data_IF_741500310515
#
_entry.id   IF_741500310515
#
_cell.length_a   1.000
_cell.length_b   1.000
_cell.length_c   1.000
_cell.angle_alpha   90.00
_cell.angle_beta   90.00
_cell.angle_gamma   90.00
#
_symmetry.space_group_name_H-M   'P 1'
#
loop_
_entity.id
_entity.type
_entity.pdbx_description
1 polymer ?
#
# COMPACT_ATOMS: atom_id res chain seq x y z
N UNK A 1 7.33 -29.35 8.41
CA UNK A 1 7.79 -29.03 6.92
C UNK A 1 6.32 -27.93 6.06
N UNK A 2 6.83 -26.68 6.50
CA UNK A 2 5.87 -25.59 5.78
C UNK A 2 5.97 -25.12 4.24
N UNK A 3 5.14 -25.64 3.55
CA UNK A 3 5.17 -25.14 1.98
C UNK A 3 4.56 -23.66 2.05
N UNK A 4 5.15 -22.97 1.98
CA UNK A 4 4.52 -21.66 1.31
C UNK A 4 3.79 -21.85 0.60
N UNK A 5 2.42 -20.95 0.45
CA UNK A 5 1.95 -20.95 -1.17
C UNK A 5 3.05 -20.31 -1.93
N UNK A 6 3.70 -21.15 -2.57
CA UNK A 6 4.50 -20.75 -4.08
C UNK A 6 3.50 -20.20 -4.97
N UNK A 7 3.82 -19.09 -5.76
CA UNK A 7 3.03 -18.53 -7.01
C UNK A 7 3.84 -19.51 -7.98
N UNK A 8 2.74 -20.37 -8.44
CA UNK A 8 2.91 -21.42 -9.18
C UNK A 8 2.35 -20.71 -10.65
N UNK A 9 2.81 -20.57 -11.59
CA UNK A 9 2.87 -19.81 -12.84
C UNK A 9 2.91 -18.61 -12.79
N UNK A 10 3.64 -17.96 -11.96
CA UNK A 10 4.31 -16.89 -11.90
C UNK A 10 5.43 -16.93 -13.84
N UNK A 11 5.07 -15.74 -14.44
CA UNK A 11 5.90 -15.98 -15.84
C UNK A 11 6.97 -14.84 -15.36
N UNK A 12 8.06 -14.80 -16.16
CA UNK A 12 9.06 -13.97 -16.23
C UNK A 12 9.63 -13.32 -17.81
N UNK A 13 9.23 -12.08 -17.91
CA UNK A 13 9.68 -12.09 -19.27
C UNK A 13 11.04 -10.39 -18.84
N UNK A 14 12.14 -10.68 -19.37
CA UNK A 14 13.28 -9.98 -19.53
C UNK A 14 12.47 -8.95 -21.03
N UNK A 15 12.57 -7.92 -20.81
CA UNK A 15 11.94 -6.52 -21.79
C UNK A 15 12.94 -5.96 -22.07
N UNK A 16 13.93 -5.52 -23.10
CA UNK A 16 14.53 -4.18 -23.61
C UNK A 16 13.90 -3.16 -23.38
N UNK A 17 14.86 -2.05 -22.45
CA UNK A 17 13.79 -0.71 -22.76
C UNK A 17 14.66 0.28 -23.79
N UNK A 18 13.40 1.15 -23.90
CA UNK A 18 13.87 1.81 -24.96
C UNK A 18 14.89 3.06 -24.79
N UNK A 19 15.06 3.17 -23.72
CA UNK A 19 16.17 3.72 -23.22
C UNK A 19 17.00 2.98 -22.02
N UNK A 20 18.10 2.41 -21.96
CA UNK A 20 19.12 2.16 -20.94
C UNK A 20 18.32 1.71 -19.71
N UNK A 21 18.61 0.20 -19.63
CA UNK A 21 18.23 -0.72 -19.03
C UNK A 21 17.62 -1.73 -19.02
N UNK A 22 17.80 -2.83 -18.25
CA UNK A 22 16.89 -4.04 -18.55
C UNK A 22 16.07 -4.20 -17.61
N UNK A 23 14.65 -4.20 -18.15
CA UNK A 23 13.21 -4.06 -17.68
C UNK A 23 12.97 -5.62 -17.51
N UNK A 24 12.50 -6.09 -16.08
CA UNK A 24 12.36 -7.91 -15.91
C UNK A 24 10.46 -7.56 -15.71
N UNK A 25 9.83 -7.91 -16.23
CA UNK A 25 7.74 -8.04 -16.57
C UNK A 25 7.86 -9.70 -15.62
N UNK A 26 7.16 -9.23 -14.18
CA UNK A 26 6.33 -10.31 -13.68
C UNK A 26 4.85 -10.09 -14.03
N UNK A 27 4.37 -11.62 -13.99
CA UNK A 27 2.80 -11.44 -14.79
C UNK A 27 2.37 -12.98 -14.12
N UNK A 28 1.25 -12.63 -13.28
CA UNK A 28 0.91 -13.45 -12.74
C UNK A 28 -1.18 -13.26 -12.63
N UNK A 29 -1.76 -14.28 -12.93
CA UNK A 29 -2.99 -13.89 -12.86
C UNK A 29 -4.02 -12.57 -13.58
N UNK A 30 -3.55 -12.67 -14.80
CA UNK A 30 -3.68 -11.03 -15.37
C UNK A 30 -3.18 -10.25 -14.79
N UNK A 31 -2.39 -10.07 -13.76
CA UNK A 31 -1.25 -8.89 -13.29
C UNK A 31 -0.52 -8.85 -13.93
N UNK A 32 0.29 -7.84 -14.04
CA UNK A 32 1.52 -7.08 -14.30
C UNK A 32 2.50 -6.40 -13.39
N UNK A 33 3.95 -6.48 -13.23
CA UNK A 33 4.78 -5.57 -12.23
C UNK A 33 5.78 -5.90 -12.87
N UNK A 34 6.30 -4.65 -13.42
CA UNK A 34 7.72 -4.18 -14.09
C UNK A 34 8.32 -3.87 -12.88
N UNK A 35 9.79 -4.87 -12.65
CA UNK A 35 11.42 -4.58 -12.44
C UNK A 35 11.92 -3.84 -12.96
N UNK A 36 12.37 -2.97 -12.44
CA UNK A 36 14.30 -2.01 -12.51
C UNK A 36 14.91 -2.36 -11.68
N UNK A 37 16.44 -2.22 -11.57
CA UNK A 37 17.36 -2.38 -10.61
C UNK A 37 16.92 -2.65 -9.17
N UNK A 38 16.56 -1.09 -8.97
CA UNK A 38 16.14 -0.90 -7.25
C UNK A 38 14.22 -0.66 -6.98
N UNK A 39 13.28 -0.92 -8.34
CA UNK A 39 11.83 -0.21 -8.14
C UNK A 39 11.03 -1.83 -9.03
N UNK A 40 9.84 -1.73 -8.43
CA UNK A 40 8.99 -2.30 -8.91
C UNK A 40 7.44 -1.54 -8.84
N UNK A 41 7.76 -1.33 -10.26
CA UNK A 41 6.16 -0.66 -10.77
C UNK A 41 5.05 -1.61 -11.25
N UNK A 42 3.99 -1.13 -11.07
CA UNK A 42 2.35 -1.34 -11.44
C UNK A 42 2.55 -0.69 -12.59
N UNK A 43 2.58 -1.27 -14.18
CA UNK A 43 2.09 -0.48 -15.26
C UNK A 43 0.19 0.15 -15.40
N UNK A 44 0.28 1.14 -16.14
CA UNK A 44 -1.41 1.21 -16.24
C UNK A 44 -1.94 -0.25 -17.28
N UNK A 45 -3.15 -0.72 -16.23
CA UNK A 45 -3.41 -2.26 -16.90
C UNK A 45 -4.96 -2.00 -16.74
N UNK A 46 -5.67 -2.93 -16.93
CA UNK A 46 -7.02 -3.27 -16.79
C UNK A 46 -7.10 -3.83 -15.87
N UNK A 47 -7.99 -3.24 -14.93
CA UNK A 47 -8.51 -3.98 -13.80
C UNK A 47 -9.94 -5.14 -13.48
N UNK A 48 -10.27 -4.65 -14.33
CA UNK A 48 -11.96 -5.33 -14.36
C UNK A 48 -11.60 -7.00 -14.06
N UNK A 49 -12.36 -7.68 -13.15
CA UNK A 49 -12.08 -9.25 -13.15
C UNK A 49 -10.80 -9.64 -12.48
N UNK A 50 -9.74 -8.60 -11.61
CA UNK A 50 -8.73 -9.14 -11.25
C UNK A 50 -8.90 -8.89 -9.75
N UNK A 51 -7.92 -10.18 -9.10
CA UNK A 51 -8.17 -9.93 -7.63
C UNK A 51 -7.07 -8.76 -7.03
N UNK A 52 -7.08 -7.91 -6.55
CA UNK A 52 -6.68 -6.87 -5.50
C UNK A 52 -5.11 -7.62 -5.02
N UNK A 53 -5.32 -8.93 -4.54
CA UNK A 53 -4.70 -9.74 -3.44
C UNK A 53 -3.64 -10.20 -4.19
N UNK A 54 -4.18 -10.59 -5.44
CA UNK A 54 -3.63 -11.45 -6.45
C UNK A 54 -2.13 -10.11 -6.79
N UNK A 55 -2.55 -9.01 -6.39
CA UNK A 55 -1.38 -8.33 -6.90
C UNK A 55 -0.41 -8.07 -6.22
N UNK A 56 -0.94 -7.98 -4.67
CA UNK A 56 -0.01 -8.04 -3.61
C UNK A 56 1.05 -8.93 -3.26
N UNK A 57 0.41 -10.40 -3.82
CA UNK A 57 1.16 -11.61 -3.84
C UNK A 57 2.41 -11.12 -5.06
N UNK A 58 2.10 -10.58 -5.78
CA UNK A 58 2.97 -10.73 -7.09
C UNK A 58 3.90 -9.25 -6.72
N UNK A 59 3.55 -8.67 -6.57
CA UNK A 59 4.76 -7.20 -5.93
C UNK A 59 5.41 -7.50 -4.92
N UNK A 60 5.36 -8.46 -3.88
CA UNK A 60 5.61 -9.52 -2.41
C UNK A 60 6.88 -10.18 -3.42
N UNK A 61 6.62 -10.91 -4.56
CA UNK A 61 7.41 -11.79 -5.50
C UNK A 61 8.57 -10.75 -5.91
N UNK A 62 8.23 -9.66 -6.55
CA UNK A 62 8.82 -8.37 -7.26
C UNK A 62 10.04 -7.86 -6.06
N UNK A 63 9.37 -7.62 -4.99
CA UNK A 63 10.39 -7.20 -3.98
C UNK A 63 11.10 -7.99 -3.44
N UNK A 64 11.20 -9.44 -3.27
CA UNK A 64 12.08 -10.14 -2.82
C UNK A 64 12.94 -10.63 -4.39
N UNK A 65 12.51 -10.75 -5.52
CA UNK A 65 13.44 -10.78 -6.36
C UNK A 65 14.22 -9.56 -6.35
N UNK A 66 14.46 -8.24 -6.25
CA UNK A 66 14.95 -7.35 -5.96
C UNK A 66 16.20 -7.15 -4.61
N UNK A 67 15.86 -8.21 -3.87
CA UNK A 67 16.60 -8.16 -2.59
C UNK A 67 15.73 -6.86 -1.82
N UNK A 68 15.18 -6.21 -1.99
CA UNK A 68 14.63 -5.18 -1.32
C UNK A 68 14.01 -6.06 0.29
N UNK A 69 14.19 -5.35 0.89
CA UNK A 69 13.84 -6.61 1.99
C UNK A 69 12.25 -6.45 2.48
N UNK A 70 11.58 -6.82 1.64
CA UNK A 70 9.93 -7.16 2.08
C UNK A 70 10.17 -8.12 2.82
N UNK A 71 10.00 -8.37 4.21
CA UNK A 71 9.70 -9.33 5.27
C UNK A 71 8.91 -10.03 4.58
N UNK A 72 9.10 -11.20 4.28
CA UNK A 72 8.34 -12.35 3.28
C UNK A 72 7.09 -12.80 3.15
N UNK A 73 6.46 -12.61 3.98
CA UNK A 73 5.24 -11.83 4.32
C UNK A 73 5.04 -10.91 5.27
N UNK A 74 4.38 -10.29 4.44
CA UNK A 74 4.09 -8.96 5.23
C UNK A 74 3.14 -8.89 6.61
N UNK A 75 3.53 -9.02 7.56
CA UNK A 75 3.23 -9.51 8.78
C UNK A 75 1.99 -8.13 8.58
N UNK A 76 0.70 -8.91 9.32
CA UNK A 76 0.03 -7.80 10.69
C UNK A 76 0.49 -6.57 10.23
N UNK A 77 0.10 -5.17 10.37
CA UNK A 77 1.00 -3.86 10.40
C UNK A 77 0.95 -4.04 11.81
N UNK A 78 0.65 -4.08 13.42
CA UNK A 78 1.43 -4.25 14.15
C UNK A 78 2.82 -5.09 14.36
N UNK A 79 2.58 -5.94 13.68
CA UNK A 79 3.87 -6.68 13.76
C UNK A 79 5.24 -6.65 12.34
N UNK A 80 4.78 -5.78 11.92
CA UNK A 80 5.50 -4.75 10.76
C UNK A 80 6.47 -3.36 11.20
N UNK A 81 5.55 -2.72 11.96
CA UNK A 81 5.89 -1.88 12.57
C UNK A 81 7.46 -2.03 13.96
N UNK A 82 6.81 -3.21 14.36
CA UNK A 82 7.91 -3.96 15.19
C UNK A 82 9.07 -4.03 14.84
N UNK A 83 9.18 -4.67 13.35
CA UNK A 83 10.53 -5.19 12.69
C UNK A 83 11.22 -3.75 11.92
N UNK A 84 10.76 -3.00 12.40
CA UNK A 84 11.02 -1.34 11.25
C UNK A 84 11.77 -0.29 11.82
N UNK A 85 13.13 0.17 11.63
CA UNK A 85 13.57 0.64 11.88
C UNK A 85 13.21 2.32 12.17
N UNK A 86 13.19 3.05 13.41
CA UNK A 86 12.54 4.55 13.40
C UNK A 86 12.62 5.28 12.47
N UNK A 87 13.55 5.31 12.04
CA UNK A 87 13.80 6.13 11.18
C UNK A 87 13.07 6.17 9.66
N UNK A 88 12.02 4.41 9.03
CA UNK A 88 11.78 4.05 8.62
C UNK A 88 10.13 4.40 8.63
N UNK A 89 9.82 4.25 10.23
CA UNK A 89 8.59 4.44 10.78
C UNK A 89 8.34 5.91 10.49
N UNK A 90 9.39 6.69 10.75
CA UNK A 90 8.93 8.45 10.11
C UNK A 90 8.93 8.56 9.03
N UNK A 91 9.42 8.21 7.67
CA UNK A 91 9.06 8.32 6.63
C UNK A 91 8.26 8.00 6.32
N UNK A 92 7.35 6.24 6.39
CA UNK A 92 5.77 6.31 6.51
C UNK A 92 5.13 7.17 6.94
N UNK A 93 5.39 7.84 8.25
CA UNK A 93 3.74 8.86 8.65
C UNK A 93 4.09 10.05 7.99
N UNK A 94 5.44 10.39 7.21
CA UNK A 94 5.87 11.73 6.38
C UNK A 94 4.93 11.35 5.52
N UNK A 95 4.91 10.33 4.54
CA UNK A 95 4.49 10.14 3.11
C UNK A 95 3.28 9.85 3.45
N UNK A 96 2.42 9.22 4.47
CA UNK A 96 1.03 9.58 4.69
C UNK A 96 0.29 10.85 4.92
N UNK A 97 1.33 11.96 5.94
CA UNK A 97 0.99 13.01 6.21
C UNK A 97 1.02 13.79 4.53
N UNK A 98 2.26 13.35 4.08
CA UNK A 98 1.47 13.99 2.70
C UNK A 98 0.36 14.00 1.46
N UNK A 99 0.61 12.78 1.82
CA UNK A 99 -0.64 12.44 0.69
C UNK A 99 -2.13 12.86 1.55
N UNK A 100 -2.60 12.46 2.90
CA UNK A 100 -3.54 13.17 3.63
C UNK A 100 -3.57 14.80 3.26
N UNK A 101 -2.24 15.54 3.29
CA UNK A 101 -2.51 17.04 2.44
C UNK A 101 -3.14 17.30 1.31
N UNK A 102 -2.54 16.37 0.32
CA UNK A 102 -2.70 15.82 -0.79
C UNK A 102 -4.35 16.13 -1.53
N UNK A 103 -4.84 15.17 -0.45
CA UNK A 103 -6.33 14.62 -0.63
C UNK A 103 -7.14 15.83 -0.02
N UNK A 104 -6.21 16.64 1.08
CA UNK A 104 -7.13 17.57 1.53
C UNK A 104 -7.64 18.44 0.43
N UNK A 105 -6.24 18.46 0.25
CA UNK A 105 -6.22 20.06 -1.27
C UNK A 105 -6.90 19.74 -1.92
N UNK A 106 -6.87 18.55 -3.10
CA UNK A 106 -7.66 17.69 -4.37
C UNK A 106 -9.26 18.09 -3.66
N UNK A 107 -9.80 17.46 -2.77
CA UNK A 107 -10.94 17.30 -2.01
C UNK A 107 -11.37 18.78 -2.22
N UNK A 108 -11.29 20.10 -2.29
CA UNK A 108 -11.62 20.84 -2.36
C UNK A 108 -12.00 21.56 -4.20
N UNK A 109 -11.64 20.90 -4.65
CA UNK A 109 -11.91 20.73 -6.01
C UNK A 109 -12.65 19.96 -6.50
N UNK A 110 -13.30 18.89 -5.49
CA UNK A 110 -13.93 17.75 -5.92
C UNK A 110 -13.58 16.66 -6.44
N UNK A 111 -12.15 16.63 -6.26
CA UNK A 111 -11.25 15.40 -7.17
C UNK A 111 -10.63 14.63 -5.71
N UNK A 112 -11.21 13.89 -5.43
CA UNK A 112 -9.76 12.38 -4.38
C UNK A 112 -9.76 11.25 -4.48
N UNK A 113 -8.51 10.53 -4.67
CA UNK A 113 -8.35 9.43 -5.04
C UNK A 113 -6.85 8.76 -4.06
N UNK A 114 -7.33 8.27 -3.32
CA UNK A 114 -6.60 7.39 -2.27
C UNK A 114 -5.23 7.25 -3.11
N UNK A 115 -5.24 6.45 -4.03
CA UNK A 115 -4.12 6.09 -5.09
C UNK A 115 -3.58 7.22 -5.53
N UNK A 116 -4.27 7.98 -6.17
CA UNK A 116 -3.51 8.83 -6.43
C UNK A 116 -2.75 9.92 -5.77
N UNK A 117 -3.33 9.75 -4.89
CA UNK A 117 -3.07 11.06 -3.29
C UNK A 117 -1.88 10.01 -2.94
N UNK A 118 -2.03 8.88 -2.82
CA UNK A 118 -0.38 8.29 -2.18
C UNK A 118 0.23 8.08 -2.94
N UNK A 119 0.26 7.74 -4.51
CA UNK A 119 1.50 7.80 -5.25
C UNK A 119 1.83 9.22 -5.90
N UNK A 120 1.14 10.53 -5.43
CA UNK A 120 1.88 11.56 -6.06
C UNK A 120 2.69 12.03 -4.52
N UNK A 121 2.67 11.80 -3.01
CA UNK A 121 3.09 12.14 -1.79
C UNK A 121 4.22 11.10 -2.15
N UNK A 122 4.16 9.55 -2.44
CA UNK A 122 5.38 9.10 -2.40
C UNK A 122 6.68 9.32 -3.60
N UNK A 123 5.88 9.70 -4.70
CA UNK A 123 6.97 10.32 -5.47
C UNK A 123 7.79 11.38 -5.21
N UNK A 124 6.87 12.48 -4.87
CA UNK A 124 7.16 13.45 -4.02
C UNK A 124 8.81 13.12 -2.86
N UNK A 125 8.27 12.11 -1.75
CA UNK A 125 9.07 11.78 -1.02
C UNK A 125 10.10 10.83 -2.00
N UNK A 126 10.82 10.91 -3.34
CA UNK A 126 11.68 10.15 -3.75
C UNK A 126 11.89 8.69 -3.05
N UNK A 127 10.04 7.88 -3.08
CA UNK A 127 10.27 7.13 -3.14
C UNK A 127 10.87 6.65 -2.09
N UNK A 128 11.40 6.45 -1.41
CA UNK A 128 12.47 6.16 0.22
C UNK A 128 11.82 4.66 0.32
N UNK A 129 10.31 4.79 0.31
CA UNK A 129 9.84 3.52 0.81
C UNK A 129 9.36 2.57 0.43
N UNK A 130 8.76 1.17 0.07
CA UNK A 130 8.08 0.69 -0.50
C UNK A 130 6.48 0.98 -0.47
N UNK A 131 5.77 1.12 -1.77
CA UNK A 131 4.74 1.70 -2.28
C UNK A 131 3.53 0.74 -1.35
N UNK A 132 3.61 -0.35 -1.20
CA UNK A 132 2.83 -1.53 -0.81
C UNK A 132 2.69 -1.48 0.90
N UNK A 133 3.99 -0.48 1.42
CA UNK A 133 4.10 -0.94 2.65
C UNK A 133 2.50 0.35 3.04
N UNK A 134 2.53 1.44 1.59
CA UNK A 134 1.78 2.41 2.52
C UNK A 134 0.59 2.26 1.92
N UNK A 135 0.20 1.40 1.11
CA UNK A 135 -1.22 0.86 0.33
C UNK A 135 -1.52 -0.28 1.43
N UNK A 136 -0.79 -1.16 2.31
CA UNK A 136 -1.11 -1.99 3.41
C UNK A 136 -1.57 -1.37 4.77
N UNK A 137 -1.41 -0.10 4.76
CA UNK A 137 -1.04 1.17 5.96
C UNK A 137 -2.67 1.32 5.98
N UNK A 138 -2.82 1.83 4.52
CA UNK A 138 -4.07 2.15 4.22
C UNK A 138 -5.50 0.83 4.61
N UNK A 139 -5.22 0.30 4.02
CA UNK A 139 -5.89 -1.31 3.73
C UNK A 139 -5.93 -1.45 5.32
N UNK A 140 -5.41 -1.01 6.40
CA UNK A 140 -5.32 -2.21 7.37
C UNK A 140 -6.51 -1.05 8.56
N UNK A 141 -6.87 -0.07 8.09
CA UNK A 141 -7.56 0.69 9.00
C UNK A 141 -9.07 0.95 7.95
N UNK A 142 -9.22 0.36 7.17
CA UNK A 142 -10.52 0.17 6.32
C UNK A 142 -11.91 0.30 7.17
N UNK A 143 -12.87 0.36 7.01
CA UNK A 143 -14.30 0.42 7.63
C UNK A 143 -14.50 -1.27 7.63
N UNK A 144 -15.11 -1.92 8.69
CA UNK A 144 -15.71 -3.55 8.15
C UNK A 144 -16.41 -3.54 7.43
N UNK A 145 -16.35 -4.69 6.16
CA UNK A 145 -17.19 -4.48 5.12
C UNK A 145 -16.60 -4.05 4.35
N UNK A 146 -15.82 -2.90 3.64
CA UNK A 146 -15.08 -2.33 2.57
C UNK A 146 -14.13 -3.31 2.31
N UNK A 147 -14.46 -3.99 1.33
CA UNK A 147 -13.34 -5.01 0.38
C UNK A 147 -12.25 -4.44 -0.16
N UNK A 148 -12.21 -3.57 -0.69
CA UNK A 148 -10.77 -2.18 -1.36
C UNK A 148 -10.95 -0.96 -1.24
N UNK A 149 -9.69 -0.37 -1.35
CA UNK A 149 -9.72 1.05 -1.63
C UNK A 149 -10.53 1.87 -2.66
N UNK A 150 -9.98 1.52 -3.31
CA UNK A 150 -11.45 1.38 -5.04
C UNK A 150 -12.92 1.52 -4.96
N UNK A 151 -13.23 0.76 -3.83
CA UNK A 151 -14.46 0.38 -3.17
C UNK A 151 -15.12 1.35 -2.26
N UNK A 152 -13.67 1.99 -1.37
CA UNK A 152 -14.05 2.90 -0.39
C UNK A 152 -14.12 4.24 -1.33
N UNK A 153 -12.92 4.80 -2.09
CA UNK A 153 -13.38 5.76 -2.41
C UNK A 153 -14.55 6.35 -3.69
N UNK A 154 -15.47 5.30 -3.94
CA UNK A 154 -16.56 5.53 -4.38
C UNK A 154 -17.42 6.19 -3.57
N UNK A 155 -17.32 5.37 -2.44
CA UNK A 155 -18.79 5.71 -1.52
C UNK A 155 -18.04 7.06 -0.10
N UNK A 156 -16.77 7.26 -0.06
CA UNK A 156 -16.42 7.67 0.48
C UNK A 156 -16.29 9.53 0.50
N UNK A 157 -17.03 10.27 1.75
CA UNK A 157 -16.82 11.83 1.59
C UNK A 157 -15.39 12.19 1.85
N UNK A 158 -14.72 13.80 1.49
CA UNK A 158 -13.47 13.77 1.90
C UNK A 158 -13.33 13.54 3.50
N UNK A 159 -13.94 13.92 4.42
CA UNK A 159 -13.66 14.07 5.47
C UNK A 159 -13.59 12.50 5.79
N UNK A 160 -13.94 10.74 5.05
CA UNK A 160 -13.54 10.04 5.59
C UNK A 160 -12.52 9.28 4.69
N UNK A 161 -11.57 10.05 3.84
CA UNK A 161 -10.76 10.39 3.53
C UNK A 161 -9.49 10.39 4.11
N UNK A 162 -9.90 12.16 4.78
CA UNK A 162 -8.92 12.11 5.56
C UNK A 162 -8.70 11.26 6.86
N UNK A 163 -9.66 10.85 7.66
CA UNK A 163 -9.59 9.92 8.55
C UNK A 163 -9.17 8.58 8.64
N UNK A 164 -9.39 8.15 7.33
CA UNK A 164 -8.61 6.84 6.87
C UNK A 164 -7.24 7.36 7.24
N UNK A 165 -6.02 8.36 6.30
CA UNK A 165 -5.20 8.73 6.76
C UNK A 165 -4.48 8.51 7.87
N UNK A 166 -5.23 9.47 8.93
CA UNK A 166 -5.28 9.86 10.03
C UNK A 166 -5.31 8.34 10.87
N UNK A 167 -6.26 7.23 10.83
CA UNK A 167 -5.98 6.49 11.18
C UNK A 167 -4.93 5.49 10.62
N UNK A 168 -4.26 5.52 9.91
CA UNK A 168 -3.24 4.86 9.13
C UNK A 168 -2.45 5.78 10.13
N UNK A 169 -1.62 6.50 10.10
CA UNK A 169 -1.05 7.45 11.01
C UNK A 169 -1.07 7.10 12.45
N UNK A 170 -1.99 7.49 13.10
CA UNK A 170 -2.33 6.86 14.10
C UNK A 170 -1.41 5.61 14.62
N UNK A 171 -1.82 4.31 13.67
CA UNK A 171 -1.44 3.07 13.80
C UNK A 171 0.12 2.80 13.78
N UNK A 172 1.14 3.53 13.10
CA UNK A 172 2.20 3.74 12.57
C UNK A 172 2.73 4.09 13.88
N UNK A 173 2.13 5.58 14.54
CA UNK A 173 2.34 5.89 16.12
C UNK A 173 2.51 5.28 16.96
N UNK A 174 1.47 4.32 17.25
CA UNK A 174 1.24 3.54 18.18
C UNK A 174 -0.01 4.04 19.01
N UNK A 175 -0.88 4.68 18.57
CA UNK A 175 -1.80 5.65 19.04
C UNK A 175 -2.92 4.71 18.49
N UNK A 176 -3.25 3.27 19.06
CA UNK A 176 -4.75 2.66 18.55
C UNK A 176 -5.47 3.44 19.70
N UNK A 177 -6.30 4.36 18.68
CA UNK A 177 -7.70 4.47 19.75
C UNK A 177 -8.65 3.58 20.31
N UNK A 178 -8.37 3.02 21.33
CA UNK A 178 -9.01 1.85 22.13
C UNK A 178 -9.43 2.68 23.82
N UNK A 179 -10.11 3.59 23.66
CA UNK A 179 -11.16 4.00 24.52
C UNK A 179 -12.35 4.72 24.06
N UNK A 180 -12.86 4.06 22.90
CA UNK A 180 -14.52 4.53 23.22
C UNK A 180 -15.50 3.10 23.88
N UNK A 181 -15.04 3.01 25.25
CA UNK A 181 -15.82 2.22 25.81
C UNK A 181 -16.63 2.96 27.13
N UNK A 182 -17.82 3.31 26.12
CA UNK A 182 -19.36 2.85 27.01
C UNK A 182 -18.87 3.45 28.18
N UNK A 183 -19.43 4.59 28.97
CA UNK A 183 -20.68 4.50 30.36
C UNK A 183 -21.38 3.40 30.62
N UNK A 184 -21.10 2.17 31.29
CA UNK A 184 -22.26 1.80 32.01
C UNK A 184 -22.48 1.95 33.68
N UNK A 185 -23.32 3.02 33.82
CA UNK A 185 -23.90 3.02 35.18
C UNK A 185 -24.72 2.26 35.32
N UNK A 186 -24.44 1.09 36.61
CA UNK A 186 -25.31 0.18 37.06
C UNK A 186 -24.95 -0.53 37.53
N UNK A 187 -25.06 -0.22 39.27
CA UNK A 187 -26.29 -0.12 40.74
C UNK A 187 -25.29 0.43 41.43
#
# INVERSE_FOLDING_TARGET
MTTTPGLTGLAVAHLPRIRGGDLTRLSWRGWHVDLDQHRVTVPVQPIAGKNIDDLDLLLGAGYRMLDIATAARLSPLPQLRVRLPESMITQIVAVLQSAQRIADIDSHRGVFDVYECTSRAWRDSGMSIPYAVLLRSLRAVLPPGVGNLAGYDRCARPTDVHDLYTAAIHRWRGQDASTRGVSTQIA
#
